data_IF_195731052903
#
_entry.id   IF_195731052903
#
_cell.length_a   1.000
_cell.length_b   1.000
_cell.length_c   1.000
_cell.angle_alpha   90.00
_cell.angle_beta   90.00
_cell.angle_gamma   90.00
#
_symmetry.space_group_name_H-M   'P 1'
#
loop_
_entity.id
_entity.type
_entity.pdbx_description
1 polymer ?
#
# COMPACT_ATOMS: atom_id res chain seq x y z
N UNK A 1 -20.26 53.93 -44.29
CA UNK A 1 -18.77 54.54 -44.55
C UNK A 1 -17.83 53.21 -43.22
N UNK A 2 -17.18 53.08 -43.51
CA UNK A 2 -16.07 51.17 -43.65
C UNK A 2 -14.89 51.90 -42.47
N UNK A 3 -14.42 51.25 -41.32
CA UNK A 3 -13.31 50.50 -41.00
C UNK A 3 -13.74 50.60 -39.42
N UNK A 4 -13.30 48.85 -39.57
CA UNK A 4 -12.11 47.95 -39.57
C UNK A 4 -11.16 48.27 -38.80
N UNK A 5 -11.06 47.77 -37.68
CA UNK A 5 -9.49 47.42 -36.55
C UNK A 5 -9.40 46.01 -35.91
N UNK A 6 -9.52 44.77 -36.15
CA UNK A 6 -9.20 43.86 -35.85
C UNK A 6 -8.06 44.04 -34.59
N UNK A 7 -8.21 43.48 -33.46
CA UNK A 7 -7.28 42.85 -32.37
C UNK A 7 -7.12 41.82 -32.44
N UNK A 8 -6.17 40.83 -33.52
CA UNK A 8 -6.24 39.57 -33.75
C UNK A 8 -5.21 39.18 -32.51
N UNK A 9 -5.68 38.47 -31.71
CA UNK A 9 -5.11 36.78 -30.96
C UNK A 9 -3.35 36.22 -31.34
N UNK A 10 -2.55 36.70 -30.60
CA UNK A 10 -1.54 35.91 -30.71
C UNK A 10 -1.01 35.36 -29.24
N UNK A 11 -1.80 34.16 -28.98
CA UNK A 11 -1.48 33.50 -28.08
C UNK A 11 -0.22 32.88 -28.71
N UNK A 12 1.01 32.79 -27.99
CA UNK A 12 2.32 31.90 -28.73
C UNK A 12 2.06 30.14 -28.29
N UNK A 13 1.53 29.31 -29.23
CA UNK A 13 1.45 28.14 -28.74
C UNK A 13 3.32 27.50 -28.80
N UNK A 14 3.80 27.90 -27.21
CA UNK A 14 4.32 26.97 -27.07
C UNK A 14 4.13 25.67 -27.20
N UNK A 15 4.56 24.86 -28.45
CA UNK A 15 4.12 23.36 -28.48
C UNK A 15 5.96 22.46 -27.42
N UNK A 16 5.60 22.28 -26.46
CA UNK A 16 6.47 21.76 -25.47
C UNK A 16 6.34 20.97 -26.21
N UNK A 17 7.72 20.06 -26.88
CA UNK A 17 8.07 18.60 -27.09
C UNK A 17 8.41 18.07 -26.11
N UNK A 18 7.43 18.01 -25.05
CA UNK A 18 7.90 16.87 -24.21
C UNK A 18 8.05 15.22 -24.99
N UNK A 19 9.46 15.27 -24.95
CA UNK A 19 10.14 14.50 -24.92
C UNK A 19 9.57 13.05 -24.61
N UNK A 20 9.41 12.11 -25.14
CA UNK A 20 8.65 10.85 -24.86
C UNK A 20 9.89 10.12 -24.44
N UNK A 21 9.67 9.96 -23.38
CA UNK A 21 10.99 9.08 -23.07
C UNK A 21 10.70 7.37 -23.41
N UNK A 22 11.09 6.57 -24.11
CA UNK A 22 10.83 5.51 -24.18
C UNK A 22 10.37 4.66 -23.62
N UNK A 23 9.21 4.37 -23.57
CA UNK A 23 8.56 3.50 -22.38
C UNK A 23 8.29 2.14 -22.74
N UNK A 24 9.14 1.35 -21.56
CA UNK A 24 9.87 -0.15 -21.72
C UNK A 24 8.70 -0.75 -22.23
N UNK A 25 9.20 -1.78 -22.78
CA UNK A 25 8.10 -2.76 -23.37
C UNK A 25 6.84 -3.67 -22.50
N UNK A 26 7.49 -4.15 -21.48
CA UNK A 26 6.97 -4.86 -20.40
C UNK A 26 6.02 -3.92 -19.68
N UNK A 27 6.23 -2.73 -19.58
CA UNK A 27 5.33 -1.65 -18.92
C UNK A 27 4.08 -1.47 -19.88
N UNK A 28 4.33 -1.21 -21.22
CA UNK A 28 2.78 -0.84 -22.03
C UNK A 28 2.29 -2.19 -21.97
N UNK A 29 3.40 -3.26 -22.13
CA UNK A 29 2.04 -4.74 -21.92
C UNK A 29 1.74 -4.86 -20.52
N UNK A 30 2.20 -4.47 -19.51
CA UNK A 30 0.97 -4.66 -18.11
C UNK A 30 0.41 -3.62 -18.41
N UNK A 31 0.10 -2.24 -18.76
CA UNK A 31 -1.08 -1.38 -19.06
C UNK A 31 -2.15 -2.02 -19.71
N UNK A 32 -1.77 -2.68 -21.20
CA UNK A 32 -2.89 -3.55 -22.29
C UNK A 32 -3.57 -4.66 -20.97
N UNK A 33 -2.52 -5.19 -20.49
CA UNK A 33 -3.38 -5.95 -19.45
C UNK A 33 -3.87 -5.70 -18.53
N UNK A 34 -3.51 -4.59 -18.08
CA UNK A 34 -4.77 -3.76 -16.79
C UNK A 34 -6.11 -3.12 -17.64
N UNK A 35 -5.87 -3.00 -18.68
CA UNK A 35 -7.41 -2.73 -19.93
C UNK A 35 -7.82 -3.52 -19.90
N UNK A 36 -7.44 -4.49 -20.52
CA UNK A 36 -8.00 -6.01 -21.02
C UNK A 36 -8.97 -6.84 -19.33
N UNK A 37 -7.92 -6.70 -18.39
CA UNK A 37 -8.83 -7.30 -17.32
C UNK A 37 -10.03 -6.52 -16.61
N UNK A 38 -9.84 -4.89 -16.90
CA UNK A 38 -10.83 -4.02 -16.62
C UNK A 38 -12.18 -3.77 -17.38
N UNK A 39 -12.07 -4.18 -18.69
CA UNK A 39 -12.94 -4.29 -19.89
C UNK A 39 -13.60 -6.09 -19.21
N UNK A 40 -12.80 -7.30 -18.95
CA UNK A 40 -12.99 -8.11 -18.35
C UNK A 40 -14.32 -8.13 -17.54
N UNK A 41 -13.75 -7.15 -16.26
CA UNK A 41 -14.24 -7.05 -15.08
C UNK A 41 -15.34 -6.24 -15.02
N UNK A 42 -15.77 -5.40 -16.01
CA UNK A 42 -17.29 -4.48 -15.91
C UNK A 42 -18.10 -5.22 -17.23
N UNK A 43 -18.11 -6.32 -17.47
CA UNK A 43 -19.35 -7.11 -17.70
C UNK A 43 -20.73 -6.46 -18.22
N UNK A 44 -20.99 -5.51 -17.12
CA UNK A 44 -22.16 -5.02 -17.10
C UNK A 44 -22.65 -3.94 -17.03
N UNK A 45 -21.45 -2.80 -18.09
CA UNK A 45 -21.54 -1.86 -18.27
C UNK A 45 -21.00 -1.57 -19.62
N UNK A 46 -22.01 -1.56 -20.64
CA UNK A 46 -21.70 -1.58 -22.30
C UNK A 46 -20.27 -0.02 -22.77
N UNK A 47 -20.85 0.85 -21.89
CA UNK A 47 -20.23 2.22 -21.93
C UNK A 47 -18.38 1.86 -21.64
N UNK A 48 -18.17 1.61 -20.35
CA UNK A 48 -16.53 1.13 -20.09
C UNK A 48 -16.20 0.58 -20.29
N UNK A 49 -16.74 -0.84 -21.20
CA UNK A 49 -15.95 -1.66 -22.16
C UNK A 49 -15.47 -0.72 -23.17
N UNK A 50 -16.66 -0.39 -23.71
CA UNK A 50 -16.13 0.66 -24.90
C UNK A 50 -15.40 1.44 -25.01
N UNK A 51 -14.92 2.39 -23.80
CA UNK A 51 -13.79 3.26 -23.46
C UNK A 51 -12.48 2.15 -23.04
N UNK A 52 -12.51 1.24 -22.46
CA UNK A 52 -11.37 -0.12 -22.38
C UNK A 52 -10.97 -0.39 -23.17
N UNK A 53 -11.72 -0.71 -25.20
CA UNK A 53 -11.22 -1.18 -25.70
C UNK A 53 -10.87 0.15 -26.93
N UNK A 54 -11.29 1.36 -26.84
CA UNK A 54 -10.18 2.24 -27.96
C UNK A 54 -9.35 2.45 -26.87
N UNK A 55 -9.16 1.91 -25.91
CA UNK A 55 -7.74 2.75 -25.40
C UNK A 55 -7.14 1.98 -25.64
N UNK A 56 -7.12 0.47 -25.63
CA UNK A 56 -6.63 -0.72 -25.84
C UNK A 56 -6.21 -0.67 -27.54
N UNK A 57 -6.96 0.05 -28.65
CA UNK A 57 -6.65 -0.16 -30.31
C UNK A 57 -5.93 1.35 -30.15
N UNK A 58 -6.21 1.97 -29.40
CA UNK A 58 -4.85 3.14 -29.36
C UNK A 58 -3.75 2.73 -29.20
N UNK A 59 -3.17 2.14 -28.55
CA UNK A 59 -2.40 1.39 -27.61
C UNK A 59 -1.70 0.15 -28.72
N UNK A 60 -2.65 -0.08 -29.32
CA UNK A 60 -2.08 -1.36 -30.58
C UNK A 60 -1.59 -0.45 -31.70
N UNK A 61 -2.39 0.68 -31.60
CA UNK A 61 -1.94 0.69 -33.00
C UNK A 61 -0.62 1.91 -32.80
N UNK A 62 -0.67 2.50 -31.53
CA UNK A 62 0.83 3.33 -31.28
C UNK A 62 2.09 2.47 -30.90
N UNK A 63 1.80 0.83 -30.53
CA UNK A 63 3.02 -0.22 -30.50
C UNK A 63 1.98 -1.67 -30.53
N UNK A 64 2.75 -1.42 -32.25
CA UNK A 64 2.59 -2.68 -32.74
C UNK A 64 3.01 -4.01 -31.98
N UNK A 65 3.99 -3.76 -31.49
CA UNK A 65 4.97 -4.58 -30.77
C UNK A 65 4.67 -5.17 -29.75
N UNK A 66 3.36 -5.03 -28.89
CA UNK A 66 3.09 -4.04 -27.51
C UNK A 66 2.31 -6.02 -27.80
N UNK A 67 1.40 -6.56 -28.55
CA UNK A 67 1.34 -8.12 -28.78
C UNK A 67 2.36 -9.24 -28.88
N UNK A 68 3.77 -8.82 -29.06
CA UNK A 68 4.45 -10.00 -29.08
C UNK A 68 5.93 -9.74 -28.26
N UNK A 69 5.51 -8.65 -27.26
CA UNK A 69 6.45 -8.78 -26.10
C UNK A 69 5.97 -10.22 -25.04
N UNK A 70 7.14 -10.56 -24.47
CA UNK A 70 6.60 -11.46 -23.97
C UNK A 70 5.96 -11.22 -22.19
N UNK A 71 4.71 -12.26 -22.40
CA UNK A 71 4.04 -11.98 -21.38
C UNK A 71 5.00 -12.18 -19.92
N UNK A 72 4.12 -10.87 -19.23
CA UNK A 72 4.98 -11.02 -17.77
C UNK A 72 4.60 -12.34 -16.82
N UNK A 73 6.25 -12.43 -16.70
CA UNK A 73 5.85 -14.29 -15.88
C UNK A 73 5.05 -14.46 -14.82
N UNK A 74 4.02 -15.33 -15.23
CA UNK A 74 2.87 -15.16 -14.60
C UNK A 74 3.48 -15.76 -13.16
N UNK A 75 3.75 -14.85 -12.34
CA UNK A 75 4.02 -15.33 -10.97
C UNK A 75 2.44 -15.95 -10.12
N UNK A 76 2.57 -16.97 -9.96
CA UNK A 76 1.92 -17.69 -8.98
C UNK A 76 1.58 -16.79 -7.62
N UNK A 77 0.69 -16.45 -7.17
CA UNK A 77 0.47 -15.64 -6.26
C UNK A 77 0.16 -16.61 -4.64
N UNK A 78 0.16 -17.44 -5.20
CA UNK A 78 0.11 -18.41 -3.83
C UNK A 78 2.15 -19.00 -3.54
N UNK A 79 2.45 -18.93 -4.48
CA UNK A 79 3.62 -19.04 -4.14
C UNK A 79 4.54 -18.13 -3.45
N UNK A 80 5.59 -18.55 -2.48
CA UNK A 80 6.59 -17.81 -1.87
C UNK A 80 7.69 -16.77 -2.95
N UNK A 81 7.81 -17.25 -4.08
CA UNK A 81 8.05 -16.40 -4.88
C UNK A 81 7.25 -15.05 -5.38
N UNK A 82 6.13 -15.09 -4.93
CA UNK A 82 5.30 -13.87 -5.04
C UNK A 82 5.17 -12.97 -4.39
N UNK A 83 5.48 -13.39 -3.18
CA UNK A 83 5.80 -12.50 -1.70
C UNK A 83 7.24 -11.93 -1.69
N UNK A 84 7.62 -10.92 -1.15
CA UNK A 84 8.66 -9.75 -0.49
C UNK A 84 8.53 -9.56 0.98
N UNK A 85 10.05 -9.58 1.36
CA UNK A 85 10.06 -8.09 2.30
C UNK A 85 10.29 -7.05 2.19
N UNK A 86 9.92 -6.20 2.61
CA UNK A 86 9.68 -4.54 2.90
C UNK A 86 10.19 -4.30 3.46
N UNK A 87 10.75 -3.08 3.59
CA UNK A 87 10.93 -2.43 4.68
C UNK A 87 10.84 -0.87 4.45
N UNK A 88 10.59 0.15 5.64
CA UNK A 88 10.61 1.87 5.31
C UNK A 88 11.18 2.32 6.47
N UNK A 89 11.29 2.88 6.71
CA UNK A 89 12.39 3.97 7.89
C UNK A 89 11.37 5.12 7.95
N UNK A 90 11.29 5.37 9.39
CA UNK A 90 10.34 6.18 9.70
C UNK A 90 10.75 7.09 10.39
N UNK A 91 11.18 8.76 10.42
CA UNK A 91 11.45 9.23 10.78
C UNK A 91 11.05 10.09 12.32
N UNK A 92 11.95 9.74 13.32
CA UNK A 92 11.71 9.73 14.64
C UNK A 92 11.88 11.24 15.57
N UNK A 93 12.28 12.14 14.62
CA UNK A 93 12.35 13.67 14.63
C UNK A 93 10.76 14.05 15.57
N UNK A 94 11.14 15.03 16.37
CA UNK A 94 9.98 16.21 16.88
C UNK A 94 8.89 15.40 18.04
N UNK A 95 9.54 13.75 18.38
CA UNK A 95 8.76 13.08 19.34
C UNK A 95 7.17 12.82 18.62
N UNK A 96 7.18 12.81 17.72
CA UNK A 96 6.59 12.32 16.50
C UNK A 96 6.35 10.75 16.09
N UNK A 97 7.55 10.16 16.36
CA UNK A 97 8.13 8.89 15.75
C UNK A 97 6.84 7.38 16.22
N UNK A 98 6.64 7.55 17.00
CA UNK A 98 5.57 6.50 17.57
C UNK A 98 4.36 6.87 16.73
N UNK A 99 3.95 8.10 16.59
CA UNK A 99 2.90 8.20 15.73
C UNK A 99 2.64 7.80 14.77
N UNK A 100 3.82 8.29 13.64
CA UNK A 100 3.97 8.27 12.48
C UNK A 100 4.32 6.27 12.09
N UNK A 101 4.83 5.74 13.25
CA UNK A 101 4.82 4.27 13.06
C UNK A 101 3.55 3.43 13.35
N UNK A 102 2.63 4.30 14.38
CA UNK A 102 1.47 3.93 14.51
C UNK A 102 0.45 4.10 13.04
N UNK A 103 0.64 4.93 12.50
CA UNK A 103 0.12 5.39 11.19
C UNK A 103 0.60 4.27 9.81
N UNK A 104 1.95 4.57 9.98
CA UNK A 104 2.24 3.51 8.68
C UNK A 104 1.59 2.18 9.55
N UNK A 105 1.81 1.37 10.30
CA UNK A 105 1.24 -0.15 10.63
C UNK A 105 -0.51 0.30 10.03
N UNK A 106 -1.18 1.46 10.25
CA UNK A 106 -2.40 1.29 10.06
C UNK A 106 -2.86 1.13 8.71
N UNK A 107 -1.54 2.02 7.91
CA UNK A 107 -1.70 2.08 6.40
C UNK A 107 -1.25 0.45 5.70
N UNK A 108 -0.19 -0.01 6.15
CA UNK A 108 0.10 -0.94 5.63
C UNK A 108 -0.91 -2.10 6.15
N UNK A 109 -1.42 -2.55 7.34
CA UNK A 109 -2.51 -3.07 7.50
C UNK A 109 -4.41 -2.95 6.38
N UNK A 110 -4.05 -1.76 6.10
CA UNK A 110 -5.17 -1.23 5.50
C UNK A 110 -5.16 -1.94 3.81
N UNK A 111 -3.45 -2.84 3.33
CA UNK A 111 -3.26 -3.41 2.41
C UNK A 111 -3.30 -4.90 2.28
N UNK A 112 -4.38 -5.40 3.81
CA UNK A 112 -3.90 -6.73 4.00
C UNK A 112 -2.45 -7.44 3.77
N UNK A 113 -1.96 -6.30 4.28
CA UNK A 113 -0.24 -7.18 4.81
C UNK A 113 0.11 -7.00 5.96
N UNK A 114 0.60 -8.53 6.25
CA UNK A 114 1.11 -8.44 7.40
C UNK A 114 1.92 -7.85 8.10
N UNK A 115 2.33 -6.93 9.22
CA UNK A 115 3.21 -6.09 9.71
C UNK A 115 3.82 -7.39 10.90
N UNK A 116 4.76 -7.62 10.29
CA UNK A 116 5.65 -8.80 11.60
C UNK A 116 6.78 -7.84 12.65
N UNK A 117 6.86 -7.33 11.83
CA UNK A 117 8.46 -6.42 13.18
C UNK A 117 8.61 -4.98 12.57
N UNK A 118 8.56 -4.79 13.82
CA UNK A 118 9.10 -2.90 14.50
C UNK A 118 10.13 -3.32 14.90
N UNK A 119 11.51 -3.35 13.53
CA UNK A 119 12.99 -3.44 14.16
C UNK A 119 13.12 -2.32 14.78
N UNK A 120 14.14 -2.21 15.61
CA UNK A 120 15.39 -1.24 16.42
C UNK A 120 15.26 0.13 15.70
N UNK A 121 14.97 0.85 16.91
CA UNK A 121 15.88 2.31 17.04
C UNK A 121 17.14 2.33 16.25
N UNK A 122 17.16 2.96 14.88
CA UNK A 122 18.09 2.90 14.18
C UNK A 122 19.11 4.25 14.92
N UNK A 123 20.48 4.69 15.04
CA UNK A 123 21.33 5.28 15.96
C UNK A 123 20.77 6.87 16.37
N UNK A 124 20.20 7.18 15.20
CA UNK A 124 19.68 8.47 14.60
C UNK A 124 18.14 8.40 15.08
N UNK A 125 17.86 7.67 15.70
CA UNK A 125 16.34 8.07 16.25
C UNK A 125 15.14 7.49 15.41
N UNK A 126 15.23 7.05 14.43
CA UNK A 126 14.66 6.50 13.61
C UNK A 126 14.07 5.09 13.64
N UNK A 127 12.81 4.69 13.26
CA UNK A 127 12.19 3.60 13.35
C UNK A 127 12.38 2.82 12.21
N UNK A 128 12.64 1.53 11.95
CA UNK A 128 12.89 0.67 11.13
C UNK A 128 11.32 -0.32 10.79
N UNK A 129 10.61 -0.04 10.12
CA UNK A 129 9.51 -1.21 9.90
C UNK A 129 9.70 -2.30 8.82
N UNK A 130 9.31 -3.28 9.09
CA UNK A 130 9.31 -4.92 7.88
C UNK A 130 8.42 -5.09 8.20
N UNK A 131 7.81 -5.32 6.67
CA UNK A 131 6.31 -6.06 7.01
C UNK A 131 7.08 -7.04 5.24
N UNK A 132 5.52 -7.98 5.39
CA UNK A 132 5.61 -8.88 4.51
C UNK A 132 4.76 -9.26 3.93
N UNK A 133 4.72 -9.50 2.41
CA UNK A 133 3.70 -9.35 2.17
C UNK A 133 3.30 -10.25 0.29
N UNK A 134 2.35 -9.82 -0.46
CA UNK A 134 2.59 -9.79 -2.09
C UNK A 134 3.58 -8.81 -2.55
N UNK A 135 4.41 -8.84 -3.38
CA UNK A 135 5.37 -8.50 -4.00
C UNK A 135 5.06 -6.76 -4.28
N UNK A 136 3.42 -6.96 -5.46
CA UNK A 136 3.59 -5.46 -5.62
C UNK A 136 2.85 -4.72 -5.07
N UNK A 137 2.05 -5.08 -4.02
CA UNK A 137 1.99 -4.16 -2.90
C UNK A 137 3.04 -3.90 -1.47
N UNK A 138 4.26 -4.58 -1.60
CA UNK A 138 4.99 -4.32 -0.54
C UNK A 138 6.09 -3.37 -1.48
N UNK A 139 6.07 -3.61 -3.01
CA UNK A 139 7.04 -2.38 -3.86
C UNK A 139 6.00 -1.13 -3.83
N UNK A 140 5.12 -1.34 -3.95
CA UNK A 140 3.89 -0.15 -3.78
C UNK A 140 4.03 0.37 -2.22
N UNK A 141 3.90 -0.31 -1.33
CA UNK A 141 4.26 0.86 -0.18
C UNK A 141 5.60 0.83 0.82
N UNK A 142 6.60 0.55 0.08
CA UNK A 142 7.79 0.95 0.39
C UNK A 142 8.21 2.38 -0.51
N UNK A 143 7.37 2.19 -1.69
CA UNK A 143 7.70 3.66 -2.36
C UNK A 143 7.41 4.86 -1.97
N UNK A 144 5.64 4.69 -1.79
CA UNK A 144 4.86 5.60 -1.56
C UNK A 144 4.52 6.07 -0.18
N UNK A 145 4.45 5.21 1.09
CA UNK A 145 4.44 4.93 2.30
C UNK A 145 5.24 6.83 2.93
N UNK A 146 6.48 6.45 2.78
CA UNK A 146 7.43 8.26 3.07
C UNK A 146 5.93 9.00 2.63
N UNK A 147 5.83 9.12 1.40
CA UNK A 147 5.38 10.18 1.25
C UNK A 147 4.13 10.49 1.57
N UNK A 148 3.23 9.31 1.80
CA UNK A 148 1.65 9.67 2.87
C UNK A 148 2.29 10.15 4.16
N UNK A 149 3.11 9.79 4.78
CA UNK A 149 3.46 10.04 5.96
C UNK A 149 3.61 11.64 6.15
N UNK A 150 4.97 12.12 4.79
CA UNK A 150 5.08 13.20 4.61
C UNK A 150 4.23 14.30 4.57
N UNK A 151 2.86 14.10 3.82
CA UNK A 151 1.96 15.05 3.42
C UNK A 151 0.88 14.72 5.07
N UNK A 152 0.89 13.97 5.40
CA UNK A 152 -0.07 14.13 7.00
C UNK A 152 0.47 14.90 7.60
N UNK A 153 1.97 14.46 7.72
CA UNK A 153 3.08 15.85 8.70
C UNK A 153 2.74 17.30 8.03
N UNK A 154 2.40 17.57 6.94
CA UNK A 154 2.58 18.46 6.46
C UNK A 154 1.04 18.84 6.58
N UNK A 155 -0.03 18.15 6.36
CA UNK A 155 -1.60 18.70 7.15
C UNK A 155 -1.50 19.01 8.36
N UNK A 156 -1.47 17.86 9.60
CA UNK A 156 -0.99 18.43 10.82
C UNK A 156 -0.32 19.56 10.77
N UNK A 157 0.89 19.79 10.34
CA UNK A 157 1.47 21.01 10.71
C UNK A 157 0.66 22.55 9.92
N UNK A 158 0.13 22.45 8.77
CA UNK A 158 -1.36 23.48 8.18
C UNK A 158 -2.39 23.82 9.49
N UNK A 159 -2.61 22.50 9.93
CA UNK A 159 -3.94 22.54 10.90
C UNK A 159 -3.28 22.92 12.12
N UNK A 160 -1.95 22.73 12.74
CA UNK A 160 -1.61 23.35 13.83
C UNK A 160 -1.59 25.00 13.46
N UNK A 161 -1.46 25.51 12.49
CA UNK A 161 -1.38 26.88 12.36
C UNK A 161 -2.21 27.52 12.39
N UNK A 162 -3.51 26.87 11.92
CA UNK A 162 -5.36 27.28 11.90
C UNK A 162 -4.98 27.61 13.37
N UNK A 163 -5.27 26.48 14.11
CA UNK A 163 -5.32 25.77 15.89
C UNK A 163 -4.36 27.10 16.25
N UNK A 164 -3.38 27.40 16.13
CA UNK A 164 -2.57 28.41 16.55
C UNK A 164 -3.14 29.96 16.76
N UNK A 165 -3.82 30.04 15.25
CA UNK A 165 -4.34 31.36 14.66
C UNK A 165 -5.62 31.71 15.80
N UNK A 166 -6.56 30.84 15.81
CA UNK A 166 -7.62 30.38 16.43
C UNK A 166 -7.45 30.56 17.85
N UNK A 167 -6.27 30.24 18.74
CA UNK A 167 -6.04 30.25 19.94
C UNK A 167 -5.91 32.04 20.49
N UNK A 168 -5.12 32.70 19.17
CA UNK A 168 -4.70 33.85 19.40
C UNK A 168 -6.39 34.91 19.49
N UNK A 169 -6.97 34.14 18.74
CA UNK A 169 -8.31 35.18 18.81
C UNK A 169 -9.39 35.13 20.22
N UNK A 170 -9.10 34.16 20.99
CA UNK A 170 -9.43 33.45 21.93
C UNK A 170 -8.97 34.35 23.10
N UNK A 171 -7.63 34.83 23.33
CA UNK A 171 -6.83 35.26 24.79
C UNK A 171 -5.18 34.74 24.47
N UNK A 172 -4.53 36.10 23.94
CA UNK A 172 -2.96 36.45 24.04
C UNK A 172 -2.30 35.96 25.09
N UNK A 173 -2.85 36.17 26.29
CA UNK A 173 -2.40 36.81 27.74
C UNK A 173 -1.29 35.37 28.12
N UNK A 174 -1.11 34.24 27.45
CA UNK A 174 -0.24 33.21 27.58
C UNK A 174 0.31 32.18 26.52
N UNK A 175 1.34 32.81 25.88
CA UNK A 175 1.83 32.25 24.88
C UNK A 175 2.72 30.65 25.28
N UNK A 176 3.15 30.42 26.33
CA UNK A 176 3.56 28.91 26.64
C UNK A 176 2.71 27.97 26.74
N UNK A 177 1.61 28.11 27.28
CA UNK A 177 0.02 27.69 27.01
C UNK A 177 -0.03 27.52 25.71
N UNK A 178 -0.07 28.53 25.16
CA UNK A 178 -0.71 28.12 23.21
C UNK A 178 0.64 27.16 22.82
N UNK A 179 2.10 27.22 23.05
CA UNK A 179 2.96 26.40 22.68
C UNK A 179 3.10 25.08 23.05
N UNK A 180 2.16 25.00 24.20
CA UNK A 180 1.52 23.21 24.75
C UNK A 180 0.64 22.59 24.09
N UNK A 181 -0.67 23.57 23.78
CA UNK A 181 -1.69 23.45 23.30
C UNK A 181 -1.50 23.13 21.75
N UNK A 182 -0.43 23.82 20.77
CA UNK A 182 -0.54 23.63 20.06
C UNK A 182 0.14 22.31 19.82
N UNK A 183 1.15 21.75 21.12
CA UNK A 183 2.28 20.37 20.74
C UNK A 183 0.99 19.27 20.76
N UNK A 184 0.44 19.28 21.40
CA UNK A 184 -0.88 18.07 22.17
C UNK A 184 -1.85 18.35 20.73
N UNK A 185 -2.46 19.21 20.77
CA UNK A 185 -3.41 18.79 19.44
C UNK A 185 -2.82 18.70 17.94
N UNK A 186 -1.53 19.08 17.83
CA UNK A 186 -0.36 18.75 16.40
C UNK A 186 -0.29 17.00 16.50
N UNK A 187 -0.39 16.26 18.09
CA UNK A 187 -0.13 15.09 18.19
C UNK A 187 -1.44 14.05 17.70
N UNK A 188 -2.29 15.07 18.21
CA UNK A 188 -4.05 14.37 18.47
C UNK A 188 -4.31 14.07 16.96
N UNK A 189 -4.15 15.53 16.28
CA UNK A 189 -4.59 15.59 14.86
C UNK A 189 -3.84 14.89 13.72
N UNK A 190 -2.56 14.48 14.19
CA UNK A 190 -1.81 13.76 12.89
C UNK A 190 -2.64 12.10 13.06
N UNK A 191 -2.11 11.53 14.86
CA UNK A 191 -2.75 10.20 14.91
C UNK A 191 -4.31 9.84 14.47
N UNK A 192 -5.22 11.09 14.60
CA UNK A 192 -6.42 11.03 13.39
C UNK A 192 -6.95 11.33 12.13
N UNK A 193 -5.48 12.25 11.91
CA UNK A 193 -5.63 11.75 10.08
C UNK A 193 -5.34 10.53 9.50
N UNK A 194 -4.00 9.97 10.42
CA UNK A 194 -3.39 8.44 10.08
C UNK A 194 -4.67 7.90 10.20
N UNK A 195 -5.15 7.41 11.45
CA UNK A 195 -6.79 6.39 11.54
C UNK A 195 -7.58 6.98 10.08
N UNK A 196 -8.31 8.21 10.56
CA UNK A 196 -8.81 7.92 8.78
C UNK A 196 -8.55 8.04 7.34
N UNK A 197 -7.23 8.13 7.20
CA UNK A 197 -6.63 7.55 5.95
C UNK A 197 -6.34 6.29 6.01
N UNK A 198 -6.22 5.25 6.96
CA UNK A 198 -6.02 4.16 6.60
C UNK A 198 -7.52 3.49 6.65
N UNK A 199 -8.73 4.07 7.56
CA UNK A 199 -9.93 3.88 7.21
C UNK A 199 -10.56 4.23 5.68
N UNK A 200 -10.45 4.73 5.01
CA UNK A 200 -10.92 5.34 3.31
C UNK A 200 -10.05 4.75 3.29
N UNK A 201 -8.63 3.83 2.68
CA UNK A 201 -8.02 3.07 1.98
C UNK A 201 -8.96 1.67 2.50
N UNK A 202 -9.30 1.30 3.64
CA UNK A 202 -9.91 0.10 3.80
C UNK A 202 -11.53 -0.18 3.03
N UNK A 203 -12.02 1.15 2.94
CA UNK A 203 -13.00 1.29 2.46
C UNK A 203 -13.26 1.12 0.74
N UNK A 204 -12.11 1.80 0.57
CA UNK A 204 -12.02 1.34 -1.24
C UNK A 204 -11.90 0.09 -1.75
N UNK A 205 -10.87 -0.84 -0.81
CA UNK A 205 -10.87 -2.24 -1.12
C UNK A 205 -12.31 -2.89 -1.18
N UNK A 206 -13.13 -2.60 -0.69
CA UNK A 206 -14.62 -3.43 -0.16
C UNK A 206 -15.76 -2.61 -1.13
N UNK A 207 -15.56 -2.56 -2.36
CA UNK A 207 -16.78 -1.99 -3.19
C UNK A 207 -18.33 -2.16 -2.72
N UNK A 208 -18.52 -3.48 -1.64
CA UNK A 208 -20.18 -4.11 -1.92
C UNK A 208 -20.61 -3.74 -0.17
N UNK A 209 -20.74 -2.64 0.51
CA UNK A 209 -21.37 -2.20 1.66
C UNK A 209 -21.42 -1.20 2.09
N UNK A 210 -21.20 -0.46 1.02
CA UNK A 210 -21.35 1.22 0.59
C UNK A 210 -23.46 0.75 1.27
N UNK A 211 -23.99 0.75 2.12
CA UNK A 211 -25.02 1.53 2.95
C UNK A 211 -24.71 2.98 2.39
N UNK A 212 -25.02 3.61 2.27
CA UNK A 212 -25.56 5.23 2.04
C UNK A 212 -25.59 5.97 3.55
N UNK A 213 -24.57 5.84 4.24
CA UNK A 213 -24.27 6.56 5.33
C UNK A 213 -23.94 7.99 5.29
N UNK A 214 -24.86 8.74 6.38
CA UNK A 214 -25.04 10.26 6.14
C UNK A 214 -23.81 11.06 5.71
N UNK A 215 -24.18 11.78 4.22
CA UNK A 215 -23.01 12.81 3.47
C UNK A 215 -22.65 13.92 4.85
N UNK A 216 -21.72 14.72 4.25
CA UNK A 216 -21.69 15.89 4.91
C UNK A 216 -22.07 16.27 6.22
N UNK A 217 -21.21 16.07 7.50
CA UNK A 217 -21.62 16.43 8.76
C UNK A 217 -21.02 17.81 8.40
N UNK A 218 -21.74 19.09 8.78
CA UNK A 218 -21.16 20.66 9.08
C UNK A 218 -19.48 20.41 9.02
N UNK A 219 -18.90 21.52 8.65
CA UNK A 219 -17.56 21.44 8.43
C UNK A 219 -17.73 21.97 10.16
N UNK A 220 -16.27 21.04 10.60
CA UNK A 220 -16.27 20.72 12.10
C UNK A 220 -15.42 22.52 12.80
N UNK A 221 -15.79 23.50 13.64
CA UNK A 221 -15.72 24.38 14.23
C UNK A 221 -14.46 24.01 15.01
N UNK A 222 -13.40 24.97 15.13
CA UNK A 222 -12.16 24.65 15.54
C UNK A 222 -12.34 25.08 17.03
N UNK A 223 -11.83 23.84 17.62
CA UNK A 223 -11.99 23.77 19.30
C UNK A 223 -10.57 22.89 19.42
N UNK A 224 -10.79 22.59 20.99
CA UNK A 224 -9.85 22.05 21.76
C UNK A 224 -9.88 20.54 21.92
N UNK A 225 -11.19 19.89 21.40
CA UNK A 225 -11.12 18.37 21.62
C UNK A 225 -11.97 18.07 20.11
N UNK A 226 -11.62 18.62 18.63
CA UNK A 226 -11.93 18.55 17.65
C UNK A 226 -11.01 18.18 16.46
N UNK A 227 -10.03 17.63 17.12
CA UNK A 227 -8.79 17.57 15.94
C UNK A 227 -9.34 16.37 14.73
N UNK A 228 -10.21 15.52 16.09
CA UNK A 228 -10.59 13.70 15.26
C UNK A 228 -11.17 14.26 14.16
N UNK A 229 -12.48 15.05 14.07
CA UNK A 229 -12.99 15.52 13.34
C UNK A 229 -12.67 16.06 12.17
N UNK A 230 -11.62 17.24 12.22
CA UNK A 230 -11.35 17.94 11.50
C UNK A 230 -10.41 17.33 10.94
N UNK A 231 -9.44 16.23 10.85
CA UNK A 231 -8.89 15.47 10.63
C UNK A 231 -9.05 14.24 9.49
N UNK A 232 -10.53 14.17 10.08
CA UNK A 232 -11.02 12.93 9.24
C UNK A 232 -11.79 14.01 7.62
N UNK A 233 -12.15 14.87 7.80
CA UNK A 233 -12.89 16.29 6.71
C UNK A 233 -11.48 16.18 5.94
N UNK A 234 -10.21 16.86 6.40
CA UNK A 234 -9.03 17.25 5.95
C UNK A 234 -8.76 15.82 4.80
N UNK A 235 -8.81 14.93 5.47
CA UNK A 235 -8.21 13.65 4.95
C UNK A 235 -8.96 13.04 3.76
N UNK A 236 -10.50 13.47 3.71
CA UNK A 236 -11.05 13.25 2.61
C UNK A 236 -11.08 13.88 1.43
N UNK A 237 -10.36 15.09 1.73
CA UNK A 237 -10.04 16.40 0.95
C UNK A 237 -8.90 16.45 0.37
N UNK A 238 -7.74 15.55 0.71
CA UNK A 238 -6.67 15.68 0.71
C UNK A 238 -6.14 14.88 -0.62
N UNK A 239 -5.41 14.62 -1.35
CA UNK A 239 -5.72 14.23 -3.49
C UNK A 239 -5.85 12.73 -2.75
N UNK A 240 -6.51 12.49 -4.00
CA UNK A 240 -7.38 11.14 -4.44
C UNK A 240 -6.43 10.35 -5.08
N UNK A 241 -5.44 10.81 -5.90
CA UNK A 241 -4.50 9.88 -6.68
C UNK A 241 -3.83 9.14 -6.14
N UNK A 242 -3.29 8.86 -5.24
CA UNK A 242 -2.10 8.17 -4.18
C UNK A 242 -3.20 7.01 -3.72
N UNK A 243 -4.63 7.34 -3.05
CA UNK A 243 -5.48 6.75 -2.39
C UNK A 243 -6.15 5.63 -3.89
N UNK A 244 -6.39 6.23 -4.89
CA UNK A 244 -6.58 5.32 -6.13
C UNK A 244 -5.75 4.19 -7.03
N UNK A 245 -4.34 5.07 -6.34
CA UNK A 245 -3.13 3.98 -6.96
C UNK A 245 -3.20 2.71 -6.12
N UNK A 246 -3.22 3.31 -5.05
CA UNK A 246 -2.82 1.90 -3.63
C UNK A 246 -4.42 1.14 -4.14
N UNK A 247 -5.28 1.68 -4.57
CA UNK A 247 -6.64 1.14 -4.57
C UNK A 247 -6.45 -0.62 -5.62
N UNK A 248 -5.93 0.63 -7.12
CA UNK A 248 -5.60 -0.17 -8.08
C UNK A 248 -4.59 -1.51 -8.19
N UNK A 249 -3.79 -1.11 -7.68
CA UNK A 249 -2.44 -2.22 -6.89
C UNK A 249 -3.68 -3.25 -6.34
N UNK A 250 -3.93 -3.10 -5.04
CA UNK A 250 -4.85 -4.18 -4.05
C UNK A 250 -5.84 -4.60 -5.23
N UNK A 251 -6.49 -4.05 -6.39
CA UNK A 251 -7.27 -5.48 -6.89
C UNK A 251 -7.12 -5.90 -7.58
N UNK A 252 -5.91 -5.17 -8.69
CA UNK A 252 -5.03 -6.00 -9.63
C UNK A 252 -4.35 -7.39 -9.29
N UNK A 253 -3.91 -7.18 -7.51
CA UNK A 253 -3.39 -8.04 -6.65
C UNK A 253 -4.62 -9.30 -6.31
N UNK A 254 -5.67 -8.78 -5.90
CA UNK A 254 -6.98 -9.97 -5.50
C UNK A 254 -7.39 -10.38 -6.86
N UNK A 255 -7.57 -9.48 -8.16
CA UNK A 255 -7.72 -10.55 -9.33
C UNK A 255 -7.07 -11.38 -9.91
N UNK A 256 -5.63 -11.24 -9.56
CA UNK A 256 -5.04 -12.27 -9.85
C UNK A 256 -4.61 -13.19 -9.05
N UNK A 257 -4.97 -13.38 -7.74
CA UNK A 257 -5.20 -14.46 -6.74
C UNK A 257 -6.57 -15.50 -7.23
N UNK A 258 -7.63 -14.55 -7.59
CA UNK A 258 -8.77 -14.89 -7.70
C UNK A 258 -9.31 -16.11 -8.96
N UNK A 259 -7.75 -15.00 -10.35
CA UNK A 259 -8.07 -16.05 -11.66
C UNK A 259 -6.86 -17.17 -11.26
N UNK A 260 -6.07 -17.57 -10.53
CA UNK A 260 -5.58 -18.73 -9.69
C UNK A 260 -6.00 -19.27 -9.10
N UNK A 261 -7.49 -18.89 -8.29
CA UNK A 261 -7.96 -20.07 -7.72
C UNK A 261 -8.97 -20.63 -8.67
N UNK A 262 -9.60 -20.29 -9.64
CA UNK A 262 -10.73 -20.58 -10.52
C UNK A 262 -10.30 -21.37 -11.63
N UNK A 263 -8.39 -21.76 -11.78
CA UNK A 263 -8.29 -22.87 -12.96
C UNK A 263 -8.35 -24.07 -12.07
N UNK A 264 -9.03 -24.73 -12.82
CA UNK A 264 -9.44 -26.25 -12.75
C UNK A 264 -7.86 -26.72 -12.62
N UNK A 265 -7.90 -27.43 -11.48
CA UNK A 265 -6.68 -28.52 -11.31
C UNK A 265 -6.71 -29.62 -12.18
N UNK A 266 -6.48 -29.03 -13.27
CA UNK A 266 -6.47 -29.88 -14.86
C UNK A 266 -5.39 -30.37 -14.28
N UNK A 267 -5.87 -32.15 -13.98
CA UNK A 267 -5.13 -33.19 -13.04
C UNK A 267 -3.96 -33.24 -14.13
N UNK A 268 -3.07 -33.46 -12.78
CA UNK A 268 -1.29 -33.78 -13.22
C UNK A 268 -1.82 -34.59 -14.33
N UNK A 269 -0.78 -34.07 -16.10
CA UNK A 269 -0.38 -35.47 -16.23
C UNK A 269 0.24 -36.88 -15.78
N UNK A 270 -0.39 -37.62 -15.47
CA UNK A 270 0.37 -39.13 -14.96
C UNK A 270 1.50 -38.66 -15.62
N UNK A 271 2.36 -38.76 -14.59
CA UNK A 271 4.26 -38.61 -15.08
C UNK A 271 4.34 -39.95 -15.47
N UNK A 272 4.99 -40.27 -16.47
CA UNK A 272 5.21 -41.72 -17.35
C UNK A 272 5.48 -41.98 -16.19
N UNK A 273 4.87 -43.57 -15.93
CA UNK A 273 6.14 -44.44 -14.73
C UNK A 273 7.59 -44.30 -15.09
N UNK A 274 8.86 -43.60 -14.21
CA UNK A 274 10.22 -43.73 -14.79
C UNK A 274 9.77 -45.20 -14.43
N UNK A 275 10.18 -46.15 -14.99
CA UNK A 275 10.71 -47.49 -14.96
C UNK A 275 11.73 -47.24 -14.07
N UNK A 276 11.49 -47.43 -12.66
CA UNK A 276 12.84 -48.15 -11.59
C UNK A 276 12.88 -49.35 -12.18
N UNK A 277 14.51 -49.06 -12.39
CA UNK A 277 15.18 -50.09 -12.51
C UNK A 277 15.38 -51.50 -11.23
N UNK A 278 14.78 -52.56 -11.52
CA UNK A 278 14.63 -53.57 -10.88
C UNK A 278 15.75 -53.08 -9.85
N UNK A 279 15.07 -53.11 -8.29
CA UNK A 279 16.32 -53.00 -7.08
C UNK A 279 17.03 -54.56 -7.36
N UNK A 280 18.23 -54.70 -7.10
CA UNK A 280 19.20 -55.08 -6.53
C UNK A 280 19.29 -55.45 -5.40
N UNK A 281 18.60 -56.55 -5.14
CA UNK A 281 18.77 -56.98 -3.48
C UNK A 281 19.82 -56.83 -3.24
N UNK A 282 19.95 -56.15 -2.17
CA UNK A 282 21.21 -55.42 -0.96
C UNK A 282 20.93 -56.47 0.40
N UNK A 283 21.66 -57.93 0.35
CA UNK A 283 21.58 -58.53 1.23
C UNK A 283 21.57 -57.95 2.69
N UNK A 284 20.58 -58.03 3.80
CA UNK A 284 20.34 -57.78 4.99
C UNK A 284 21.43 -58.37 5.77
N UNK A 285 22.65 -57.75 6.33
CA UNK A 285 23.42 -58.34 7.34
C UNK A 285 23.34 -57.79 8.44
N UNK A 286 22.18 -58.46 9.37
CA UNK A 286 21.68 -58.22 11.02
C UNK A 286 23.21 -57.78 11.69
N UNK A 287 23.32 -56.56 12.19
CA UNK A 287 23.92 -56.79 13.57
C UNK A 287 23.58 -57.37 15.02
N UNK A 288 24.15 -58.45 15.39
CA UNK A 288 23.93 -58.91 16.89
C UNK A 288 23.72 -57.68 18.13
N UNK A 289 22.65 -57.88 18.79
CA UNK A 289 22.35 -57.57 20.66
C UNK A 289 23.19 -57.44 20.54
N UNK A 290 23.85 -56.27 21.83
CA UNK A 290 24.66 -56.21 22.80
C UNK A 290 23.57 -56.00 24.40
N UNK A 291 23.56 -56.57 25.24
CA UNK A 291 23.09 -56.57 26.22
C UNK A 291 23.83 -54.71 27.10
N UNK A 292 23.16 -53.85 27.81
CA UNK A 292 22.51 -53.96 29.07
C UNK A 292 23.53 -53.19 30.14
N UNK A 293 22.81 -52.90 31.35
CA UNK A 293 23.39 -52.09 32.14
C UNK A 293 22.85 -50.67 31.75
N UNK A 294 22.42 -49.70 33.03
CA UNK A 294 21.95 -49.43 34.51
C UNK A 294 22.51 -48.22 34.51
N UNK A 295 21.66 -47.22 35.70
CA UNK A 295 21.99 -46.37 36.39
C UNK A 295 22.54 -45.13 35.97
N UNK A 296 22.47 -44.17 36.25
CA UNK A 296 21.79 -43.10 37.66
C UNK A 296 21.76 -41.87 37.22
N UNK A 297 20.19 -41.36 37.89
CA UNK A 297 20.35 -40.77 38.49
C UNK A 297 20.57 -39.05 38.08
N UNK A 298 19.70 -37.76 38.58
CA UNK A 298 19.49 -36.06 38.23
C UNK A 298 20.53 -35.94 39.99
N UNK A 299 19.92 -34.50 40.17
CA UNK A 299 19.32 -33.51 39.39
C UNK A 299 20.03 -32.08 39.19
N UNK A 300 19.39 -30.72 38.90
CA UNK A 300 19.50 -29.41 39.88
C UNK A 300 19.34 -28.61 38.97
N UNK A 301 17.87 -27.66 39.00
CA UNK A 301 17.48 -26.62 38.69
C UNK A 301 17.90 -25.83 40.05
N UNK A 302 18.35 -24.41 39.45
CA UNK A 302 18.38 -23.23 40.66
C UNK A 302 17.55 -22.48 40.46
N UNK A 303 16.64 -22.13 41.02
CA UNK A 303 15.44 -20.93 41.62
C UNK A 303 16.38 -19.38 41.86
N UNK A 304 15.97 -18.24 41.72
CA UNK A 304 16.25 -17.28 42.04
C UNK A 304 16.53 -16.47 41.27
N UNK A 305 16.13 -14.93 40.96
CA UNK A 305 15.09 -14.14 42.43
C UNK A 305 14.78 -12.95 42.04
N UNK A 306 13.31 -12.58 42.44
CA UNK A 306 12.87 -11.56 42.22
C UNK A 306 13.69 -10.28 42.98
N UNK A 307 14.06 -9.12 42.29
CA UNK A 307 14.29 -7.99 43.02
C UNK A 307 13.01 -6.81 42.44
#
# INVERSE_FOLDING_TARGET
MTADAHHHTAAAHGAEQVAQEPVAPTALRARYARLRAFADAHLGDPAEQAVARQRMEDLESRYPDIAEAPEPARIDPCSEDARSWGHVDIPGSAGLGRIRTEIAIAVIRAHDVDTTRVDWRHRDGDTRLAFYGLRPVVEHLTASLPGVLQRLDAAALAATRRYRAWLREGDDSEPAWHASMCRWWRRDYLASAGAAYAAELRQLGRPRELTAGPQQSAPATMGHHNAYEIAGQDVRLLDQAPRRAAHAVVMATQAAIAAHRRRPVTGHPRQPALEQPPRRGLATTTPPAGPGEDADGPPGLPQQARV
#
